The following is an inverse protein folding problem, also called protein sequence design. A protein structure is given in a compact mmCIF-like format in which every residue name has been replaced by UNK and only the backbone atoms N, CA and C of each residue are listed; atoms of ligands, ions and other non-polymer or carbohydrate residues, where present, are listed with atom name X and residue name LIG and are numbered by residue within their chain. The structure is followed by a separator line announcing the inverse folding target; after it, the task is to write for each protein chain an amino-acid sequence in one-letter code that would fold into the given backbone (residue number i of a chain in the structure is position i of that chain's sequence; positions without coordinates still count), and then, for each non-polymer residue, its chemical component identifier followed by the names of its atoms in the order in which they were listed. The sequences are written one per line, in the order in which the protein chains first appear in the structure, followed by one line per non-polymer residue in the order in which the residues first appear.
data_IF_921330836206
#
_entry.id   IF_921330836206
#
_cell.length_a   1.000
_cell.length_b   1.000
_cell.length_c   1.000
_cell.angle_alpha   90.00
_cell.angle_beta   90.00
_cell.angle_gamma   90.00
#
_symmetry.space_group_name_H-M   'P 1'
#
loop_
_entity.id
_entity.type
_entity.pdbx_description
1 polymer ?
#
# COMPACT_ATOMS: atom_id res chain seq x y z
N UNK A 1 -34.62 -1.49 12.97
CA UNK A 1 -34.63 -2.07 11.56
C UNK A 1 -34.71 -0.42 10.29
N UNK A 2 -33.06 -0.50 10.20
CA UNK A 2 -33.37 0.29 8.37
C UNK A 2 -31.71 0.40 8.41
N UNK A 3 -30.82 -0.04 7.35
CA UNK A 3 -29.47 -0.07 7.69
C UNK A 3 -29.34 1.17 6.36
N UNK A 4 -28.43 2.46 6.97
CA UNK A 4 -27.48 3.20 6.32
C UNK A 4 -26.33 2.60 5.43
N UNK A 5 -26.47 2.11 4.48
CA UNK A 5 -25.49 1.69 3.12
C UNK A 5 -24.70 2.79 2.94
N UNK A 6 -23.83 3.25 3.94
CA UNK A 6 -23.03 4.49 3.30
C UNK A 6 -22.12 3.52 2.34
N UNK A 7 -22.53 3.37 0.79
CA UNK A 7 -21.40 3.61 -0.20
C UNK A 7 -20.88 4.87 -0.63
N UNK A 8 -19.93 5.27 -0.08
CA UNK A 8 -18.66 6.20 0.31
C UNK A 8 -18.06 5.90 -1.61
N UNK A 9 -18.42 6.69 -2.19
CA UNK A 9 -18.51 6.96 -3.30
C UNK A 9 -16.95 6.53 -4.03
N UNK A 10 -16.51 5.55 -4.78
CA UNK A 10 -15.80 4.93 -5.11
C UNK A 10 -14.93 6.51 -6.62
N UNK A 11 -15.68 7.59 -7.15
CA UNK A 11 -15.18 7.92 -7.46
C UNK A 11 -14.68 9.57 -6.62
N UNK A 12 -15.12 9.43 -5.14
CA UNK A 12 -14.46 10.47 -4.31
C UNK A 12 -13.24 10.08 -3.84
N UNK A 13 -12.91 8.49 -3.42
CA UNK A 13 -11.78 7.67 -2.74
C UNK A 13 -10.61 8.36 -3.58
N UNK A 14 -10.89 7.95 -5.11
CA UNK A 14 -9.49 8.39 -6.14
C UNK A 14 -9.01 9.69 -5.92
N UNK A 15 -9.58 10.89 -5.55
CA UNK A 15 -9.13 12.15 -4.98
C UNK A 15 -8.57 12.47 -3.82
N UNK A 16 -9.08 11.35 -3.21
CA UNK A 16 -8.35 11.62 -1.67
C UNK A 16 -6.85 11.71 -1.78
N UNK A 17 -6.14 12.41 -0.85
CA UNK A 17 -4.76 12.81 -0.40
C UNK A 17 -4.45 12.21 0.54
N UNK A 18 -4.11 11.04 0.70
CA UNK A 18 -4.09 10.09 2.02
C UNK A 18 -3.22 10.39 2.87
N UNK A 19 -1.98 10.54 2.67
CA UNK A 19 -1.36 11.70 3.24
C UNK A 19 -1.60 13.12 4.79
N UNK A 20 -2.93 13.42 4.21
CA UNK A 20 -3.62 14.48 4.45
C UNK A 20 -3.50 14.89 6.02
N UNK A 21 -4.24 13.50 6.39
CA UNK A 21 -4.71 12.95 7.60
C UNK A 21 -4.36 12.18 8.42
N UNK A 22 -4.22 11.78 9.68
CA UNK A 22 -3.67 10.78 10.71
C UNK A 22 -4.95 9.55 10.12
N UNK A 23 -6.01 9.71 10.22
CA UNK A 23 -7.13 8.64 9.99
C UNK A 23 -7.24 8.24 8.70
N UNK A 24 -6.75 9.08 7.54
CA UNK A 24 -6.50 8.45 5.91
C UNK A 24 -5.33 7.86 6.11
N UNK A 25 -4.33 8.04 6.47
CA UNK A 25 -3.14 7.09 6.69
C UNK A 25 -3.19 5.80 7.30
N UNK A 26 -4.26 5.90 8.47
CA UNK A 26 -4.46 4.84 8.99
C UNK A 26 -5.83 3.57 8.28
N UNK A 27 -6.20 4.38 7.37
CA UNK A 27 -6.92 3.59 6.19
C UNK A 27 -5.90 2.92 5.22
N UNK A 28 -4.95 3.30 5.13
CA UNK A 28 -4.09 2.52 4.28
C UNK A 28 -3.41 1.53 5.07
N UNK A 29 -2.73 1.77 6.31
CA UNK A 29 -2.49 0.76 7.48
C UNK A 29 -3.58 -0.23 7.50
N UNK A 30 -4.97 0.01 7.41
CA UNK A 30 -5.11 -1.13 8.02
C UNK A 30 -6.25 -2.14 6.34
N UNK A 31 -5.91 -1.37 5.42
CA UNK A 31 -6.33 -2.27 4.35
C UNK A 31 -5.02 -3.72 4.14
N UNK A 32 -3.39 -3.44 4.41
CA UNK A 32 -2.52 -4.36 4.20
C UNK A 32 -2.28 -5.50 5.70
N UNK A 33 -3.92 -5.16 6.81
CA UNK A 33 -4.13 -6.12 7.86
C UNK A 33 -2.73 -6.17 8.66
N UNK A 34 -2.22 -5.42 8.39
CA UNK A 34 -0.94 -5.15 9.47
C UNK A 34 0.88 -6.11 8.79
N UNK A 35 0.66 -6.09 7.91
CA UNK A 35 1.78 -7.05 6.55
C UNK A 35 2.46 -5.88 5.97
N UNK A 36 3.55 -6.08 6.08
CA UNK A 36 4.42 -5.50 5.02
C UNK A 36 3.97 -5.64 3.69
N UNK A 37 3.65 -4.56 2.78
CA UNK A 37 3.20 -4.99 1.16
C UNK A 37 4.23 -5.52 0.34
N UNK A 38 6.11 -5.51 0.67
CA UNK A 38 6.72 -6.13 0.05
C UNK A 38 6.90 -7.18 0.77
N UNK A 39 7.60 -7.81 1.73
CA UNK A 39 7.88 -8.50 2.35
C UNK A 39 7.04 -9.40 3.14
N UNK A 40 6.02 -9.43 3.05
CA UNK A 40 4.99 -9.59 4.42
C UNK A 40 5.24 -10.09 5.70
N UNK A 41 6.29 -9.33 5.82
CA UNK A 41 6.28 -9.47 7.61
C UNK A 41 5.37 -8.76 8.27
N UNK A 42 5.16 -8.93 9.64
CA UNK A 42 3.93 -8.47 10.38
C UNK A 42 4.55 -6.76 10.92
N UNK A 43 4.02 -5.79 10.60
CA UNK A 43 4.19 -4.45 10.91
C UNK A 43 3.51 -4.16 12.47
N UNK A 44 4.91 -3.27 13.00
CA UNK A 44 5.12 -2.76 14.11
C UNK A 44 4.05 -1.28 13.95
N UNK A 45 2.92 -0.86 14.99
CA UNK A 45 2.54 0.13 14.32
C UNK A 45 3.45 1.31 14.81
N UNK A 46 4.96 0.99 15.59
CA UNK A 46 5.62 2.43 15.74
C UNK A 46 6.58 2.15 14.51
N UNK A 47 6.87 0.95 13.54
CA UNK A 47 7.75 1.37 12.57
C UNK A 47 7.27 1.10 11.21
N UNK A 48 5.86 1.06 11.13
CA UNK A 48 5.18 1.21 10.08
C UNK A 48 5.34 2.19 9.14
N UNK A 49 5.49 2.24 8.06
CA UNK A 49 5.71 3.51 7.19
C UNK A 49 4.50 3.58 5.75
N UNK A 50 4.64 4.68 5.16
CA UNK A 50 3.65 4.91 3.60
C UNK A 50 4.65 5.13 3.32
N UNK A 51 4.35 4.67 1.40
CA UNK A 51 5.44 4.50 0.48
C UNK A 51 4.79 4.42 -0.56
N UNK A 52 5.12 5.50 -1.54
CA UNK A 52 4.56 4.92 -2.80
C UNK A 52 5.19 3.99 -3.95
N UNK A 53 4.47 3.56 -4.53
CA UNK A 53 4.35 2.32 -5.19
C UNK A 53 5.05 2.60 -5.82
N UNK A 54 5.19 4.00 -6.92
CA UNK A 54 5.57 5.14 -8.02
C UNK A 54 6.06 6.26 -7.67
N UNK A 55 7.06 6.31 -7.48
CA UNK A 55 8.16 7.27 -7.07
C UNK A 55 7.48 8.90 -6.97
N UNK A 56 7.39 9.48 -6.27
CA UNK A 56 6.93 10.79 -6.52
C UNK A 56 7.31 11.48 -7.59
N UNK A 57 8.69 11.32 -7.48
CA UNK A 57 9.49 11.70 -8.94
C UNK A 57 9.10 11.39 -10.56
N UNK A 58 7.94 10.63 -10.59
CA UNK A 58 7.20 9.63 -11.66
C UNK A 58 6.13 10.15 -11.55
N UNK A 59 5.70 11.11 -11.17
CA UNK A 59 4.12 11.77 -11.11
C UNK A 59 3.37 11.15 -9.85
N UNK A 60 3.91 10.24 -9.27
CA UNK A 60 3.51 9.10 -8.36
C UNK A 60 2.25 10.26 -7.32
N UNK A 61 1.07 10.37 -7.52
CA UNK A 61 -0.10 10.80 -6.79
C UNK A 61 -0.18 10.34 -5.44
N UNK A 62 -0.37 10.90 -4.32
CA UNK A 62 -1.01 10.49 -2.82
C UNK A 62 -2.50 9.80 -2.74
N UNK A 63 -2.85 9.23 -3.91
CA UNK A 63 -4.00 8.49 -3.73
C UNK A 63 -3.82 7.21 -3.54
N UNK A 64 -4.62 6.09 -2.80
CA UNK A 64 -5.09 5.15 -2.11
C UNK A 64 -4.14 4.03 -2.99
N UNK A 65 -4.26 4.00 -4.14
CA UNK A 65 -3.67 3.32 -5.63
C UNK A 65 -2.59 3.73 -5.92
N UNK A 66 -1.50 4.29 -5.10
CA UNK A 66 -0.06 4.61 -5.02
C UNK A 66 0.34 4.81 -3.89
N UNK A 67 -0.69 4.73 -2.69
CA UNK A 67 0.14 4.40 -1.56
C UNK A 67 -0.01 3.14 -0.64
N UNK A 68 1.12 2.94 0.05
CA UNK A 68 0.73 0.78 0.39
C UNK A 68 1.38 1.21 2.20
N UNK A 69 0.76 0.48 3.16
CA UNK A 69 1.90 0.15 4.46
C UNK A 69 3.24 -1.26 4.05
N UNK A 70 4.00 -0.50 4.68
CA UNK A 70 5.43 -1.21 4.55
C UNK A 70 6.13 -0.90 5.80
N UNK A 71 6.95 -2.15 6.20
CA UNK A 71 7.74 -1.66 7.26
C UNK A 71 9.31 -0.63 7.11
N UNK A 72 9.83 -0.18 7.98
CA UNK A 72 10.95 0.60 7.43
C UNK A 72 12.07 0.89 6.98
N UNK A 73 12.49 -1.08 7.26
CA UNK A 73 13.50 -1.70 6.69
C UNK A 73 13.32 -1.95 4.89
N UNK A 74 12.07 -2.14 4.68
CA UNK A 74 11.54 -2.12 3.15
C UNK A 74 11.50 -0.38 2.73
N UNK A 75 10.94 0.22 3.30
CA UNK A 75 11.04 1.67 2.77
C UNK A 75 12.42 2.11 2.52
N UNK A 76 13.15 1.98 3.37
CA UNK A 76 14.64 2.44 3.14
C UNK A 76 15.29 2.01 2.29
N UNK A 77 15.32 0.59 1.77
CA UNK A 77 15.42 -0.24 0.39
C UNK A 77 15.02 -0.03 -0.36
N UNK A 78 14.00 0.38 -0.71
CA UNK A 78 13.35 0.41 -1.51
C UNK A 78 13.54 1.85 -2.84
N UNK A 79 14.44 3.21 -1.85
CA UNK A 79 14.23 4.04 -2.23
C UNK A 79 13.30 4.56 -2.73
N UNK A 80 14.71 4.98 -4.20
CA UNK A 80 13.69 5.84 -5.48
C UNK A 80 13.19 4.54 -6.54
N UNK A 81 13.34 3.23 -6.09
CA UNK A 81 12.47 2.54 -7.23
C UNK A 81 11.39 2.15 -6.93
N UNK A 82 10.40 2.13 -8.26
CA UNK A 82 9.40 1.37 -8.20
C UNK A 82 9.26 -0.02 -7.36
N UNK A 83 7.96 0.14 -6.90
CA UNK A 83 7.98 -1.15 -5.79
C UNK A 83 7.68 -3.14 -7.20
N UNK A 84 7.75 -2.37 -8.70
CA UNK A 84 7.94 -3.74 -9.16
C UNK A 84 9.59 -3.88 -9.39
N UNK A 85 10.07 -3.44 -9.61
CA UNK A 85 11.26 -3.25 -9.49
C UNK A 85 12.33 -3.59 -8.04
N UNK A 86 11.97 -3.41 -6.92
CA UNK A 86 12.13 -3.61 -5.90
C UNK A 86 11.71 -4.96 -5.34
N UNK A 87 10.40 -5.54 -5.77
CA UNK A 87 9.69 -6.72 -5.43
C UNK A 87 10.74 -7.90 -6.23
N UNK A 88 11.37 -7.59 -7.12
CA UNK A 88 12.26 -8.19 -8.12
C UNK A 88 14.03 -8.29 -7.16
N UNK A 89 13.87 -6.99 -7.14
CA UNK A 89 15.29 -6.82 -6.20
C UNK A 89 15.14 -7.82 -5.17
N UNK A 90 14.18 -7.89 -4.15
CA UNK A 90 13.94 -8.21 -2.84
C UNK A 90 14.31 -9.96 -3.13
N UNK A 91 13.68 -10.54 -4.40
CA UNK A 91 13.43 -11.42 -4.75
C UNK A 91 15.09 -12.25 -4.90
N UNK A 92 15.48 -11.56 -5.92
CA UNK A 92 17.01 -11.65 -6.15
C UNK A 92 18.21 -11.88 -4.97
N UNK A 93 17.76 -10.88 -4.32
CA UNK A 93 18.11 -11.11 -2.98
C UNK A 93 18.42 -12.15 -1.51
N UNK A 94 17.11 -12.84 -2.03
CA UNK A 94 16.80 -14.12 -1.40
C UNK A 94 16.02 -13.67 0.09
N UNK A 95 15.56 -12.21 0.00
CA UNK A 95 14.69 -11.41 0.93
C UNK A 95 13.05 -12.01 1.52
N UNK A 96 12.83 -12.64 -0.31
CA UNK A 96 11.21 -13.07 -0.48
C UNK A 96 11.54 -14.91 -1.24
N UNK A 97 10.49 -15.37 -1.15
CA UNK A 97 10.22 -16.39 -2.00
C UNK A 97 9.73 -16.57 -2.99
N UNK A 98 9.70 -17.30 -4.52
CA UNK A 98 9.02 -17.28 -5.57
C UNK A 98 7.45 -16.92 -5.42
N UNK A 99 6.69 -17.18 -4.58
CA UNK A 99 5.43 -17.62 -3.90
C UNK A 99 5.10 -15.95 -3.70
N UNK A 100 5.68 -15.70 -2.67
CA UNK A 100 5.68 -14.36 -1.97
C UNK A 100 5.87 -13.37 -3.12
N UNK A 101 6.73 -13.23 -3.80
CA UNK A 101 7.00 -12.49 -5.14
C UNK A 101 5.74 -12.30 -6.18
N UNK A 102 5.59 -13.81 -6.72
CA UNK A 102 4.15 -13.68 -7.09
C UNK A 102 2.86 -13.37 -6.64
N UNK A 103 2.44 -13.71 -5.33
CA UNK A 103 1.68 -12.85 -4.36
C UNK A 103 1.72 -11.60 -4.20
N UNK A 104 2.73 -11.01 -4.24
CA UNK A 104 2.68 -9.44 -4.60
C UNK A 104 2.70 -9.05 -5.17
N UNK A 105 3.19 -8.95 -6.63
CA UNK A 105 3.05 -8.55 -7.85
C UNK A 105 1.51 -8.61 -7.98
N UNK A 106 0.54 -9.74 -7.71
CA UNK A 106 -0.96 -10.02 -8.13
C UNK A 106 -1.76 -8.24 -7.42
N UNK A 107 -0.77 -8.44 -5.64
CA UNK A 107 -1.11 -7.49 -4.59
C UNK A 107 -1.30 -6.19 -5.85
N UNK A 108 -0.06 -6.05 -6.26
CA UNK A 108 0.40 -4.56 -7.08
C UNK A 108 -1.08 -4.25 -8.06
N UNK A 109 -1.15 -5.06 -9.08
CA UNK A 109 -1.89 -5.36 -10.34
C UNK A 109 -3.21 -4.77 -9.39
N UNK A 110 -3.58 -5.53 -8.49
CA UNK A 110 -4.59 -5.51 -7.90
C UNK A 110 -4.99 -3.62 -7.23
N UNK A 111 -4.36 -3.27 -6.84
CA UNK A 111 -3.80 -2.22 -6.23
C UNK A 111 -3.91 -0.81 -7.50
N UNK A 112 -3.20 -1.37 -8.42
CA UNK A 112 -3.28 -0.67 -9.82
C UNK A 112 -4.20 -0.67 -10.39
N UNK A 113 -5.16 -1.51 -10.14
CA UNK A 113 -6.72 -1.62 -11.02
C UNK A 113 -7.87 -1.32 -9.70
N UNK A 114 -7.52 -0.16 -9.00
CA UNK A 114 -8.47 0.29 -7.75
C UNK A 114 -9.13 -0.99 -7.04
N UNK A 115 -8.48 -2.08 -6.61
CA UNK A 115 -9.31 -3.39 -6.25
C UNK A 115 -8.98 -3.63 -4.56
N UNK A 116 -7.82 -2.71 -4.29
CA UNK A 116 -7.31 -2.83 -3.18
C UNK A 116 -7.88 -1.44 -2.25
N UNK A 117 -8.82 -1.38 -1.88
CA UNK A 117 -9.55 -0.26 -1.22
C UNK A 117 -9.44 0.11 0.21
N UNK A 118 -9.02 1.31 0.45
CA UNK A 118 -9.22 1.59 2.19
C UNK A 118 -10.94 1.68 2.56
N UNK A 119 -10.46 0.78 3.57
CA UNK A 119 -12.11 0.98 4.80
C UNK A 119 -11.87 2.30 5.34
N UNK A 120 -12.16 3.50 5.11
CA UNK A 120 -12.25 4.62 6.06
C UNK A 120 -13.23 4.58 7.45
N UNK A 121 -13.15 4.46 8.55
CA UNK A 121 -13.89 4.90 9.91
C UNK A 121 -14.54 5.72 9.77
N UNK A 122 -15.61 6.17 9.77
CA UNK A 122 -16.37 7.31 10.05
C UNK A 122 -16.12 8.10 11.16
#
# INVERSE_FOLDING_TARGET
MAAVAHTSGKAELEKVNFLQTRPLREGIHSRERGLCFYCSRRLSPRTRCLDHVIPRVHSGGNSYRNLVSCCGECNSLKAERSAENFLRWLFRQGRIDSAKLTARRRSLMALAAGKLRPRLKK
#
